data_IF_684317052971
#
_entry.id   IF_684317052971
#
_cell.length_a   1.000
_cell.length_b   1.000
_cell.length_c   1.000
_cell.angle_alpha   90.00
_cell.angle_beta   90.00
_cell.angle_gamma   90.00
#
_symmetry.space_group_name_H-M   'P 1'
#
loop_
_entity.id
_entity.type
_entity.pdbx_description
1 polymer ?
#
# COMPACT_ATOMS: atom_id res chain seq x y z
N UNK A 1 36.00 46.08 -64.27
CA UNK A 1 35.31 45.16 -64.92
C UNK A 1 35.81 44.04 -64.30
N UNK A 2 35.15 43.05 -63.56
CA UNK A 2 35.24 41.32 -63.49
C UNK A 2 33.80 40.81 -63.45
N UNK A 3 33.28 39.60 -63.53
CA UNK A 3 32.36 39.09 -63.62
C UNK A 3 31.55 38.80 -62.41
N UNK A 4 30.64 38.07 -62.19
CA UNK A 4 29.76 37.29 -61.42
C UNK A 4 30.67 36.35 -61.07
N UNK A 5 30.87 34.92 -60.17
CA UNK A 5 31.00 33.84 -59.87
C UNK A 5 29.87 33.11 -59.24
N UNK A 6 28.65 31.61 -59.69
CA UNK A 6 27.73 31.24 -59.49
C UNK A 6 27.51 30.48 -57.99
N UNK A 7 26.35 30.75 -57.86
CA UNK A 7 26.09 30.38 -56.25
C UNK A 7 25.30 28.49 -57.26
N UNK A 8 26.19 27.30 -57.02
CA UNK A 8 26.09 25.91 -57.20
C UNK A 8 25.06 25.20 -56.08
N UNK A 9 23.86 24.95 -56.27
CA UNK A 9 22.92 24.30 -55.44
C UNK A 9 23.49 22.98 -55.64
N UNK A 10 23.88 22.29 -54.38
CA UNK A 10 24.41 20.76 -54.29
C UNK A 10 22.85 20.08 -53.39
N UNK A 11 22.20 19.35 -54.83
CA UNK A 11 21.47 18.47 -54.90
C UNK A 11 21.79 17.11 -53.98
N UNK A 12 21.65 16.79 -52.69
CA UNK A 12 21.90 15.48 -52.11
C UNK A 12 20.87 14.11 -52.69
N UNK A 13 21.96 13.41 -53.16
CA UNK A 13 20.91 11.76 -53.74
C UNK A 13 20.63 11.04 -52.79
N UNK A 14 19.15 10.69 -53.02
CA UNK A 14 18.53 10.06 -52.28
C UNK A 14 18.98 8.25 -52.40
N UNK A 15 19.52 7.95 -51.27
CA UNK A 15 20.30 6.41 -51.24
C UNK A 15 19.14 5.94 -51.23
N UNK A 16 18.62 4.48 -51.56
CA UNK A 16 17.74 3.28 -51.35
C UNK A 16 18.56 2.93 -50.55
N UNK A 17 18.03 2.13 -49.42
CA UNK A 17 17.99 0.76 -48.64
C UNK A 17 17.86 -0.25 -49.15
N UNK A 18 18.63 -0.98 -48.94
CA UNK A 18 18.30 -2.14 -49.74
C UNK A 18 17.15 -3.44 -48.90
N UNK A 19 16.12 -4.33 -49.74
CA UNK A 19 15.38 -4.87 -48.99
C UNK A 19 16.10 -5.99 -48.26
N UNK A 20 16.48 -6.36 -47.01
CA UNK A 20 16.16 -7.88 -46.25
C UNK A 20 15.31 -8.81 -46.56
N UNK A 21 16.18 -9.57 -46.87
CA UNK A 21 14.51 -10.41 -46.57
C UNK A 21 14.02 -11.09 -45.64
N UNK A 22 13.43 -11.63 -45.05
CA UNK A 22 12.43 -12.21 -44.30
C UNK A 22 13.30 -13.80 -43.91
N UNK A 23 13.39 -14.36 -42.43
CA UNK A 23 14.03 -15.51 -41.76
C UNK A 23 12.99 -16.17 -41.98
N UNK A 24 12.51 -17.26 -43.05
CA UNK A 24 11.86 -18.58 -42.72
C UNK A 24 12.19 -19.14 -41.65
N UNK A 25 11.10 -19.69 -40.85
CA UNK A 25 11.48 -21.08 -39.95
C UNK A 25 11.85 -20.43 -38.88
N UNK A 26 11.43 -19.78 -37.30
CA UNK A 26 11.96 -20.17 -36.23
C UNK A 26 11.00 -21.03 -35.35
N UNK A 27 11.44 -21.88 -35.19
CA UNK A 27 10.49 -22.87 -34.25
C UNK A 27 9.84 -22.07 -33.36
N UNK A 28 8.34 -22.49 -33.15
CA UNK A 28 8.10 -21.83 -31.90
C UNK A 28 8.32 -23.34 -30.41
N UNK A 29 8.96 -22.58 -29.72
CA UNK A 29 9.52 -22.79 -28.22
C UNK A 29 7.77 -23.00 -27.47
N UNK A 30 7.09 -23.81 -27.69
CA UNK A 30 5.96 -23.92 -26.39
C UNK A 30 6.76 -23.85 -25.31
N UNK A 31 6.33 -22.68 -24.70
CA UNK A 31 6.33 -22.28 -23.17
C UNK A 31 6.18 -23.70 -22.32
N UNK A 32 6.34 -23.96 -21.32
CA UNK A 32 6.16 -25.12 -20.41
C UNK A 32 4.59 -24.56 -20.06
N UNK A 33 3.67 -25.48 -20.17
CA UNK A 33 2.26 -25.21 -18.89
C UNK A 33 2.70 -24.96 -17.52
N UNK A 34 2.80 -23.46 -17.19
CA UNK A 34 2.81 -23.23 -15.43
C UNK A 34 1.11 -24.30 -15.26
N UNK A 35 1.80 -24.81 -14.17
CA UNK A 35 0.97 -25.82 -13.15
C UNK A 35 0.41 -24.54 -12.70
N UNK A 36 -0.88 -25.10 -12.69
CA UNK A 36 -2.02 -23.97 -11.73
C UNK A 36 -1.73 -23.10 -10.99
N UNK A 37 -1.99 -21.64 -10.61
CA UNK A 37 -2.07 -20.95 -9.54
C UNK A 37 -3.13 -21.43 -8.48
N UNK A 38 -3.10 -21.89 -7.59
CA UNK A 38 -4.54 -21.98 -6.80
C UNK A 38 -5.50 -20.96 -7.45
N UNK A 39 -6.87 -21.37 -7.51
CA UNK A 39 -7.86 -20.28 -7.36
C UNK A 39 -8.36 -20.22 -5.96
N UNK A 40 -8.80 -18.98 -5.86
CA UNK A 40 -9.05 -18.63 -4.13
C UNK A 40 -9.84 -19.55 -3.99
N UNK A 41 -9.56 -20.06 -2.73
CA UNK A 41 -10.45 -20.85 -2.58
C UNK A 41 -11.75 -20.45 -1.63
N UNK A 42 -13.20 -20.19 -1.82
CA UNK A 42 -14.35 -19.57 -1.28
C UNK A 42 -14.58 -19.00 0.16
N UNK A 43 -13.65 -19.27 1.27
CA UNK A 43 -13.75 -18.50 2.43
C UNK A 43 -12.89 -17.36 2.33
N UNK A 44 -12.44 -16.56 1.66
CA UNK A 44 -11.74 -15.17 1.96
C UNK A 44 -13.01 -15.24 0.54
N UNK A 45 -13.67 -14.35 0.81
CA UNK A 45 -14.66 -12.98 0.32
C UNK A 45 -13.37 -12.15 -0.76
N UNK A 46 -12.94 -12.42 -0.84
CA UNK A 46 -11.53 -11.09 -1.33
C UNK A 46 -12.36 -9.89 -1.52
N UNK A 47 -12.19 -9.35 -0.34
CA UNK A 47 -11.53 -7.20 -0.55
C UNK A 47 -10.57 -7.31 -1.70
N UNK A 48 -11.12 -7.03 -3.02
CA UNK A 48 -10.03 -6.69 -3.98
C UNK A 48 -9.36 -5.21 -2.95
N UNK A 49 -8.24 -5.48 -2.54
CA UNK A 49 -7.50 -4.15 -2.27
C UNK A 49 -6.77 -3.67 -3.13
N UNK A 50 -7.52 -2.11 -4.33
CA UNK A 50 -6.90 -1.40 -5.41
C UNK A 50 -5.31 -1.25 -4.83
N UNK A 51 -4.76 -1.32 -6.25
CA UNK A 51 -3.13 -1.39 -6.42
C UNK A 51 -3.57 0.74 -6.27
N UNK A 52 -2.56 1.43 -5.37
CA UNK A 52 -3.21 2.67 -5.36
C UNK A 52 -3.59 3.06 -4.31
N UNK A 53 -5.00 3.39 -3.53
CA UNK A 53 -5.84 3.10 -2.55
C UNK A 53 -4.70 3.27 -1.20
N UNK A 54 -3.79 2.48 -0.78
CA UNK A 54 -3.02 2.66 0.07
C UNK A 54 -1.36 3.13 -0.33
N UNK A 55 -1.06 4.18 0.48
CA UNK A 55 0.30 4.33 0.17
C UNK A 55 1.03 4.09 1.70
N UNK A 56 1.46 3.73 1.91
CA UNK A 56 3.12 3.10 3.21
C UNK A 56 4.35 3.83 3.24
N UNK A 57 4.40 4.58 4.31
CA UNK A 57 5.37 5.49 4.53
C UNK A 57 6.37 4.69 5.43
N UNK A 58 8.17 4.39 5.14
CA UNK A 58 8.98 3.40 5.76
C UNK A 58 9.66 4.61 6.31
N UNK A 59 10.21 4.72 7.90
CA UNK A 59 11.05 5.22 7.74
C UNK A 59 12.25 4.87 8.61
N UNK A 60 13.91 4.66 8.34
CA UNK A 60 15.00 4.48 8.75
C UNK A 60 14.90 4.51 10.47
N UNK A 61 14.89 4.10 11.11
CA UNK A 61 14.76 4.56 12.59
C UNK A 61 16.28 5.10 12.90
N UNK A 62 17.24 5.15 12.36
CA UNK A 62 18.38 5.32 12.81
C UNK A 62 19.09 7.19 12.31
N UNK A 63 18.60 6.95 10.75
CA UNK A 63 18.45 8.74 10.01
C UNK A 63 17.47 9.27 9.20
N UNK A 64 16.62 8.79 9.98
CA UNK A 64 14.85 9.65 9.41
C UNK A 64 14.97 9.53 8.08
N UNK A 65 15.84 8.72 7.29
CA UNK A 65 15.45 8.46 5.89
C UNK A 65 13.76 7.81 5.52
N UNK A 66 13.21 8.28 4.71
CA UNK A 66 11.65 7.88 4.71
C UNK A 66 12.03 7.49 3.14
N UNK A 67 11.17 6.48 2.80
CA UNK A 67 10.61 5.75 1.68
C UNK A 67 9.23 5.27 1.29
N UNK A 68 8.72 5.53 0.27
CA UNK A 68 7.36 5.41 0.01
C UNK A 68 7.03 4.29 -1.16
N UNK A 69 5.84 3.83 -0.25
CA UNK A 69 6.02 2.17 -1.24
C UNK A 69 4.05 2.01 -1.18
N UNK A 70 3.61 1.14 -2.52
CA UNK A 70 2.40 0.93 -2.39
C UNK A 70 1.93 -0.16 -1.86
N UNK A 71 3.04 -1.03 -1.70
CA UNK A 71 2.66 -2.38 -1.13
C UNK A 71 3.08 -2.50 0.69
N UNK A 72 2.50 -3.44 1.38
CA UNK A 72 2.84 -3.26 2.53
C UNK A 72 4.00 -3.94 2.92
N UNK A 73 4.99 -4.67 1.65
CA UNK A 73 6.10 -5.47 2.17
C UNK A 73 7.02 -4.00 1.30
N UNK A 74 7.94 -3.58 1.90
CA UNK A 74 9.13 -3.08 1.22
C UNK A 74 10.27 -3.89 0.34
N UNK A 75 10.07 -3.59 -0.76
CA UNK A 75 10.76 -4.16 -2.34
C UNK A 75 11.81 -3.27 -2.28
N UNK A 76 12.92 -3.98 -2.00
CA UNK A 76 14.38 -3.50 -1.70
C UNK A 76 14.98 -2.72 -3.38
N UNK A 77 14.79 -3.28 -4.32
CA UNK A 77 15.24 -2.58 -5.55
C UNK A 77 14.23 -1.38 -5.07
N UNK A 78 12.96 -1.58 -5.28
CA UNK A 78 12.07 -0.16 -5.53
C UNK A 78 12.20 0.94 -4.11
N UNK A 79 12.65 0.43 -3.39
CA UNK A 79 12.88 1.53 -2.55
C UNK A 79 14.45 2.10 -1.97
N UNK A 80 15.08 1.14 -2.63
CA UNK A 80 16.36 1.54 -2.91
C UNK A 80 16.82 2.98 -3.80
N UNK A 81 15.93 2.95 -5.07
CA UNK A 81 15.73 3.58 -6.02
C UNK A 81 15.46 5.05 -5.81
N UNK A 82 14.80 5.07 -4.30
CA UNK A 82 14.17 6.24 -4.08
C UNK A 82 15.13 6.67 -3.35
N UNK A 83 16.54 6.13 -2.67
CA UNK A 83 17.73 7.23 -1.66
C UNK A 83 18.91 7.57 -2.60
N UNK A 84 18.69 8.93 -2.89
CA UNK A 84 19.92 9.87 -3.44
C UNK A 84 21.17 9.38 -2.61
N UNK A 85 22.34 9.88 -3.42
CA UNK A 85 23.71 9.54 -3.11
C UNK A 85 24.39 11.04 -2.59
N UNK A 86 24.10 11.16 -1.03
CA UNK A 86 24.45 12.34 -0.37
C UNK A 86 25.78 12.39 0.69
N UNK A 87 26.45 10.84 0.51
CA UNK A 87 27.95 10.49 0.62
C UNK A 87 28.03 9.08 1.11
N UNK A 88 29.47 9.15 1.56
CA UNK A 88 29.53 7.71 2.19
C UNK A 88 29.18 7.05 3.18
N UNK A 89 28.50 5.94 2.98
CA UNK A 89 27.22 5.34 4.01
C UNK A 89 25.71 5.69 4.47
N UNK A 90 25.59 6.73 3.11
CA UNK A 90 23.90 7.18 3.41
C UNK A 90 23.49 6.34 2.83
N UNK A 91 23.45 5.75 1.77
CA UNK A 91 23.11 4.66 1.12
C UNK A 91 23.22 3.24 1.48
N UNK A 92 22.27 2.15 2.08
CA UNK A 92 22.86 0.81 2.56
C UNK A 92 22.74 0.62 1.18
N UNK A 93 23.74 -0.85 0.77
CA UNK A 93 23.83 -2.08 -0.12
C UNK A 93 22.44 -3.09 0.21
N UNK A 94 21.86 -3.49 1.22
CA UNK A 94 20.47 -3.99 1.38
C UNK A 94 19.79 -3.46 2.63
N UNK A 95 18.13 -3.38 2.11
CA UNK A 95 17.73 -2.45 3.44
C UNK A 95 17.53 -3.75 4.70
N UNK A 96 17.66 -3.37 5.61
CA UNK A 96 17.99 -4.17 6.47
C UNK A 96 16.38 -4.03 7.19
N UNK A 97 15.66 -5.30 7.60
CA UNK A 97 14.39 -5.23 8.14
C UNK A 97 14.05 -4.56 9.49
N UNK A 98 14.98 -5.31 10.83
CA UNK A 98 15.25 -4.29 12.09
C UNK A 98 15.13 -2.30 11.51
N UNK A 99 15.74 -2.02 11.05
CA UNK A 99 15.76 -0.75 10.52
C UNK A 99 14.81 0.22 10.10
N UNK A 100 14.26 -0.42 9.54
CA UNK A 100 12.92 0.55 8.26
C UNK A 100 11.74 -0.01 9.20
N UNK A 101 10.68 0.98 9.70
CA UNK A 101 9.27 0.72 10.50
C UNK A 101 8.68 1.56 9.50
N UNK A 102 7.15 0.83 9.37
CA UNK A 102 6.11 2.30 9.01
C UNK A 102 5.78 2.89 9.57
N UNK A 103 5.95 3.97 9.46
CA UNK A 103 5.19 5.54 10.64
C UNK A 103 3.88 5.77 10.29
N UNK A 104 3.61 5.59 8.78
CA UNK A 104 2.61 6.42 8.25
C UNK A 104 1.78 5.28 7.22
N UNK A 105 0.66 5.20 7.53
CA UNK A 105 -0.27 4.40 6.12
C UNK A 105 -1.75 5.45 5.57
N UNK A 106 -1.80 5.76 4.35
CA UNK A 106 -2.79 6.44 3.91
C UNK A 106 -3.56 6.08 3.03
N UNK A 107 -4.78 6.25 3.14
CA UNK A 107 -5.86 5.36 2.85
C UNK A 107 -6.47 6.74 1.78
N UNK A 108 -6.79 6.02 0.23
CA UNK A 108 -7.78 6.80 -0.97
C UNK A 108 -8.66 6.34 -0.86
N UNK A 109 -9.80 7.12 -1.51
CA UNK A 109 -11.01 6.29 -1.68
C UNK A 109 -11.19 6.33 -2.80
N UNK A 110 -9.58 6.88 -3.72
CA UNK A 110 -10.07 6.76 -5.03
C UNK A 110 -8.30 5.90 -5.38
N UNK A 111 -8.06 4.78 -6.40
CA UNK A 111 -7.11 4.92 -6.57
C UNK A 111 -6.09 5.36 -7.40
N UNK A 112 -6.78 6.31 -8.27
CA UNK A 112 -6.04 6.95 -9.08
C UNK A 112 -5.92 8.40 -8.88
N UNK A 113 -6.04 8.83 -7.47
CA UNK A 113 -5.85 10.03 -6.89
C UNK A 113 -4.30 9.51 -5.46
N UNK A 114 -4.47 8.37 -4.85
CA UNK A 114 -3.47 7.80 -4.34
C UNK A 114 -1.59 7.54 -5.24
N UNK A 115 -2.46 7.33 -6.73
CA UNK A 115 -1.53 6.60 -7.15
C UNK A 115 -0.60 8.04 -8.03
N UNK A 116 -1.51 9.65 -8.00
CA UNK A 116 -0.67 10.59 -8.61
C UNK A 116 -0.42 11.37 -6.65
N UNK A 117 -1.05 11.02 -5.61
CA UNK A 117 -0.36 11.16 -4.88
C UNK A 117 1.26 10.71 -4.66
N UNK A 118 1.12 9.19 -4.30
CA UNK A 118 2.69 8.73 -4.35
C UNK A 118 3.74 9.27 -5.55
N UNK A 119 3.05 9.51 -6.88
CA UNK A 119 3.82 10.28 -7.85
C UNK A 119 4.81 11.79 -7.13
N UNK A 120 3.97 12.71 -6.95
CA UNK A 120 4.13 13.81 -6.43
C UNK A 120 4.85 13.82 -4.80
N UNK A 121 4.76 12.62 -4.04
CA UNK A 121 5.59 12.55 -2.92
C UNK A 121 7.24 12.37 -3.37
N UNK A 122 6.92 11.42 -4.18
CA UNK A 122 8.76 10.92 -5.02
C UNK A 122 9.73 12.02 -5.09
N UNK A 123 8.74 13.00 -5.95
CA UNK A 123 9.19 14.11 -6.70
C UNK A 123 9.63 15.36 -5.55
N UNK A 124 8.72 15.32 -4.63
CA UNK A 124 8.99 16.11 -3.32
C UNK A 124 10.44 16.29 -2.46
N UNK A 125 9.84 14.53 -2.20
CA UNK A 125 11.32 13.78 -1.54
C UNK A 125 13.09 14.28 -2.52
N UNK A 126 12.72 13.77 -3.86
CA UNK A 126 13.37 14.47 -4.63
C UNK A 126 14.03 15.29 -4.69
N UNK A 127 13.50 16.51 -4.19
CA UNK A 127 13.42 18.49 -4.89
C UNK A 127 14.01 18.15 -3.39
N UNK A 128 13.91 17.86 -2.20
CA UNK A 128 14.13 18.37 -0.85
C UNK A 128 15.52 18.03 -0.55
N UNK A 129 16.03 16.50 -1.13
CA UNK A 129 17.88 15.90 -1.44
C UNK A 129 18.60 16.55 -1.98
N UNK A 130 17.93 17.02 -3.34
CA UNK A 130 18.71 18.06 -4.47
C UNK A 130 18.54 19.39 -4.23
N UNK A 131 17.81 19.92 -3.61
CA UNK A 131 17.36 21.52 -4.01
C UNK A 131 16.92 21.80 -2.49
N UNK A 132 17.83 21.88 -1.48
CA UNK A 132 17.40 22.20 -0.07
C UNK A 132 18.00 24.05 -0.06
N UNK A 133 17.53 24.79 0.74
CA UNK A 133 18.41 25.85 1.14
C UNK A 133 19.57 25.56 1.69
N UNK A 134 20.39 26.31 1.41
CA UNK A 134 21.86 26.67 1.59
C UNK A 134 21.79 26.79 3.50
N UNK A 135 20.43 27.12 4.11
CA UNK A 135 20.51 27.63 5.68
C UNK A 135 20.34 26.19 6.70
N UNK A 136 20.27 24.91 5.76
CA UNK A 136 19.96 24.17 7.02
C UNK A 136 21.22 22.93 6.74
N UNK A 137 22.24 23.87 5.84
CA UNK A 137 23.45 23.05 5.77
C UNK A 137 24.94 24.02 6.24
N UNK A 138 24.45 25.16 6.89
CA UNK A 138 25.31 26.25 7.19
C UNK A 138 25.48 26.26 8.77
N UNK A 139 26.30 26.50 8.95
CA UNK A 139 26.59 26.42 10.96
C UNK A 139 26.14 27.63 11.24
N UNK A 140 25.22 27.47 12.16
CA UNK A 140 24.57 28.97 12.77
C UNK A 140 25.49 29.18 13.91
N UNK A 141 26.06 28.69 14.58
CA UNK A 141 26.80 28.78 15.78
C UNK A 141 28.21 28.89 16.28
N UNK A 142 28.53 29.48 16.55
CA UNK A 142 30.28 29.31 17.06
C UNK A 142 31.19 30.12 16.31
N UNK A 143 32.49 29.70 15.89
CA UNK A 143 33.91 30.04 15.37
C UNK A 143 33.17 30.07 13.71
N UNK A 144 32.82 29.22 13.51
CA UNK A 144 32.52 29.02 11.98
C UNK A 144 30.96 29.28 11.59
N UNK A 145 30.39 30.38 12.42
CA UNK A 145 29.22 30.39 12.03
C UNK A 145 29.03 31.33 10.51
N UNK A 146 27.81 31.13 9.60
CA UNK A 146 27.75 31.20 8.25
C UNK A 146 28.72 30.39 7.74
N UNK A 147 29.86 29.33 7.77
CA UNK A 147 30.26 28.35 6.73
C UNK A 147 29.74 26.86 6.46
N UNK A 148 29.70 26.02 5.65
CA UNK A 148 28.69 25.20 5.15
C UNK A 148 29.61 24.03 6.44
N UNK A 149 28.44 23.10 6.65
CA UNK A 149 28.51 22.05 7.60
C UNK A 149 29.88 21.46 7.13
N UNK A 150 30.56 20.24 7.67
CA UNK A 150 31.56 19.29 6.79
C UNK A 150 30.69 18.55 6.72
N UNK A 151 31.26 17.64 5.42
CA UNK A 151 30.49 16.72 4.17
C UNK A 151 29.78 15.60 5.32
N UNK A 152 30.07 15.02 6.43
CA UNK A 152 29.00 14.11 7.23
C UNK A 152 28.22 14.97 7.83
N UNK A 153 28.35 15.95 8.62
CA UNK A 153 27.00 16.61 9.05
C UNK A 153 26.27 16.75 8.07
N UNK A 154 26.97 17.25 7.07
CA UNK A 154 25.92 17.78 6.36
C UNK A 154 24.65 16.42 5.29
N UNK A 155 25.65 15.62 5.21
CA UNK A 155 24.76 14.24 4.53
C UNK A 155 23.81 13.86 5.63
N UNK A 156 24.23 13.51 7.38
CA UNK A 156 23.41 13.71 8.56
C UNK A 156 22.18 14.15 8.01
N UNK A 157 22.22 15.47 8.01
CA UNK A 157 21.41 16.59 7.76
C UNK A 157 20.22 16.44 6.62
N UNK A 158 20.86 15.91 6.13
CA UNK A 158 19.86 15.70 4.28
C UNK A 158 19.34 14.29 4.65
N UNK A 159 19.36 13.79 4.97
CA UNK A 159 19.03 12.43 5.21
C UNK A 159 17.97 12.30 6.25
N UNK A 160 17.94 13.25 7.03
CA UNK A 160 16.33 13.43 7.98
C UNK A 160 15.41 14.08 7.16
N UNK A 161 14.65 13.01 6.75
CA UNK A 161 13.41 13.50 5.76
C UNK A 161 11.93 13.09 6.49
N UNK A 162 11.67 12.70 7.50
CA UNK A 162 10.85 12.43 8.14
C UNK A 162 9.51 13.76 8.44
N UNK A 163 10.24 15.02 8.91
CA UNK A 163 9.24 15.80 9.22
C UNK A 163 8.81 16.61 7.50
N UNK A 164 9.61 16.58 6.91
CA UNK A 164 9.66 17.11 5.18
C UNK A 164 8.42 15.50 4.76
N UNK A 165 8.43 14.64 4.89
CA UNK A 165 7.33 14.08 4.34
C UNK A 165 6.19 13.82 4.72
N UNK A 166 5.78 14.30 6.52
CA UNK A 166 4.74 14.78 6.55
C UNK A 166 4.23 16.17 6.16
N UNK A 167 5.17 17.35 6.10
CA UNK A 167 4.81 18.45 5.60
C UNK A 167 3.92 18.04 4.23
N UNK A 168 5.15 17.59 2.99
CA UNK A 168 4.78 16.99 1.60
C UNK A 168 3.57 16.36 1.56
N UNK A 169 3.20 15.43 2.53
CA UNK A 169 1.91 14.55 2.48
C UNK A 169 1.12 15.65 2.41
N UNK A 170 0.67 15.96 3.35
CA UNK A 170 -0.17 17.65 3.58
C UNK A 170 -0.31 18.51 2.96
N UNK A 171 0.43 19.10 1.89
CA UNK A 171 0.84 19.76 0.59
C UNK A 171 0.13 18.93 -0.50
N UNK A 172 0.25 17.82 -0.43
CA UNK A 172 -0.09 17.07 -1.85
C UNK A 172 -1.39 16.48 -1.76
N UNK A 173 -2.22 16.57 -0.75
CA UNK A 173 -3.61 16.22 -0.17
C UNK A 173 -3.95 17.70 -0.16
N UNK A 174 -3.68 18.90 -0.19
CA UNK A 174 -4.00 20.24 -0.46
C UNK A 174 -3.95 20.53 -1.88
N UNK A 175 -2.79 20.17 -2.92
CA UNK A 175 -3.11 20.41 -3.86
C UNK A 175 -3.99 19.42 -4.74
N UNK A 176 -4.05 18.42 -4.37
CA UNK A 176 -5.30 17.46 -5.22
C UNK A 176 -6.52 18.10 -4.91
N UNK A 177 -6.57 18.75 -3.80
CA UNK A 177 -8.35 19.65 -3.30
C UNK A 177 -9.12 18.34 -3.23
N UNK A 178 -8.48 17.33 -2.28
CA UNK A 178 -9.08 16.80 -2.04
C UNK A 178 -10.36 17.64 -0.20
N UNK A 179 -11.23 17.91 -0.82
CA UNK A 179 -11.81 19.07 -0.54
C UNK A 179 -13.81 18.78 -1.40
N UNK A 180 -14.43 19.18 -0.92
CA UNK A 180 -16.04 19.03 -1.56
C UNK A 180 -16.00 19.97 -2.51
N UNK A 181 -15.19 19.09 -4.06
CA UNK A 181 -15.90 19.56 -5.08
C UNK A 181 -17.54 19.39 -5.33
N UNK A 182 -17.26 20.75 -5.82
CA UNK A 182 -19.59 20.38 -6.20
C UNK A 182 -19.65 19.76 -6.81
N UNK A 183 -18.66 19.58 -8.03
CA UNK A 183 -19.20 18.28 -8.87
C UNK A 183 -19.01 17.05 -7.89
N UNK A 184 -18.24 16.80 -6.94
CA UNK A 184 -18.34 15.21 -6.25
C UNK A 184 -19.82 15.39 -5.37
N UNK A 185 -20.21 16.53 -4.23
CA UNK A 185 -21.30 16.27 -3.74
C UNK A 185 -22.07 15.77 -5.20
N UNK A 186 -22.33 16.82 -6.32
CA UNK A 186 -23.47 16.47 -7.42
C UNK A 186 -23.12 15.07 -8.13
N UNK A 187 -22.55 14.71 -7.72
CA UNK A 187 -22.04 13.01 -8.65
C UNK A 187 -22.27 12.20 -7.14
N UNK A 188 -22.01 12.11 -6.11
CA UNK A 188 -22.74 11.82 -4.90
C UNK A 188 -23.90 11.53 -5.29
N UNK A 189 -24.79 12.46 -5.11
CA UNK A 189 -26.21 12.92 -4.83
C UNK A 189 -27.19 12.03 -6.49
N UNK A 190 -26.45 12.35 -7.79
CA UNK A 190 -26.60 11.57 -8.62
C UNK A 190 -27.07 10.20 -8.31
N UNK A 191 -25.77 9.85 -7.80
CA UNK A 191 -25.59 8.00 -7.46
C UNK A 191 -26.84 7.75 -6.50
N UNK A 192 -27.18 8.48 -5.16
CA UNK A 192 -27.68 8.02 -4.15
C UNK A 192 -29.44 8.08 -4.93
N UNK A 193 -29.94 9.58 -6.06
CA UNK A 193 -30.69 9.96 -6.42
C UNK A 193 -30.64 7.90 -7.74
N UNK A 194 -29.92 7.86 -8.06
CA UNK A 194 -29.68 6.00 -9.09
C UNK A 194 -30.31 5.40 -8.53
N UNK A 195 -29.65 5.22 -6.87
CA UNK A 195 -29.62 3.72 -6.04
C UNK A 195 -31.11 3.65 -5.53
N UNK A 196 -31.75 5.14 -5.66
CA UNK A 196 -33.05 5.18 -4.50
C UNK A 196 -33.91 4.67 -6.00
N UNK A 197 -33.81 5.56 -7.10
CA UNK A 197 -34.91 5.40 -7.81
C UNK A 197 -34.88 3.70 -8.59
N UNK A 198 -33.28 2.98 -8.34
CA UNK A 198 -33.48 1.59 -8.49
C UNK A 198 -34.04 1.03 -7.77
N UNK A 199 -34.01 0.99 -6.33
CA UNK A 199 -34.53 0.58 -5.17
C UNK A 199 -36.36 0.63 -5.40
N UNK A 200 -36.83 1.71 -5.70
CA UNK A 200 -38.16 1.64 -6.17
C UNK A 200 -38.84 0.82 -7.27
N UNK A 201 -37.86 1.21 -8.56
CA UNK A 201 -38.49 0.10 -9.49
C UNK A 201 -38.20 -1.41 -9.24
N UNK A 202 -37.11 -2.07 -8.48
CA UNK A 202 -37.15 -3.41 -8.66
C UNK A 202 -38.05 -4.11 -7.52
N UNK A 203 -38.54 -3.70 -6.18
CA UNK A 203 -39.70 -4.21 -4.94
C UNK A 203 -38.71 -4.25 -4.38
N UNK A 204 -38.94 -4.07 -3.19
CA UNK A 204 -37.82 -4.34 -1.45
C UNK A 204 -37.51 -5.70 -1.71
N UNK A 205 -37.85 -6.88 -2.27
CA UNK A 205 -37.97 -8.12 -2.09
C UNK A 205 -36.76 -8.70 -3.08
N UNK A 206 -36.68 -8.22 -4.22
CA UNK A 206 -35.21 -8.68 -5.18
C UNK A 206 -34.16 -8.00 -5.24
N UNK A 207 -33.46 -7.44 -4.28
CA UNK A 207 -32.39 -6.46 -4.59
C UNK A 207 -31.37 -7.92 -3.84
N UNK A 208 -30.80 -8.45 -4.12
CA UNK A 208 -29.80 -10.03 -3.90
C UNK A 208 -28.86 -9.39 -4.35
N UNK A 209 -28.28 -8.26 -3.51
CA UNK A 209 -26.53 -7.99 -3.35
C UNK A 209 -25.77 -8.06 -4.68
N UNK A 210 -25.99 -7.05 -5.47
CA UNK A 210 -25.03 -6.43 -6.29
C UNK A 210 -23.73 -6.33 -5.35
N UNK A 211 -22.43 -6.52 -5.83
CA UNK A 211 -21.61 -5.72 -5.05
C UNK A 211 -21.80 -4.54 -4.79
N UNK A 212 -21.92 -4.36 -3.57
CA UNK A 212 -21.64 -2.83 -3.07
C UNK A 212 -20.65 -2.85 -2.69
N UNK A 213 -19.82 -2.15 -3.04
CA UNK A 213 -18.05 -1.47 -2.67
C UNK A 213 -18.38 -1.22 -1.59
N UNK A 214 -17.89 -2.01 -0.47
CA UNK A 214 -18.14 -2.08 0.87
C UNK A 214 -17.35 -0.64 1.46
N UNK A 215 -16.92 0.34 1.10
CA UNK A 215 -16.54 1.44 1.25
C UNK A 215 -17.62 2.83 2.26
N UNK A 216 -18.58 2.16 1.63
CA UNK A 216 -19.46 2.83 1.93
C UNK A 216 -20.80 2.81 3.30
N UNK A 217 -20.51 2.20 4.29
CA UNK A 217 -20.96 2.08 5.65
C UNK A 217 -20.95 1.93 6.67
N UNK A 218 -19.80 3.44 6.93
CA UNK A 218 -19.06 3.72 7.89
C UNK A 218 -19.04 5.48 7.62
N UNK A 219 -20.30 6.57 8.09
CA UNK A 219 -20.77 8.02 8.22
C UNK A 219 -19.11 8.51 7.62
N UNK A 220 -19.76 9.24 6.41
CA UNK A 220 -20.28 10.36 6.32
C UNK A 220 -17.95 10.75 5.73
N UNK A 221 -18.60 11.45 4.20
CA UNK A 221 -17.65 12.14 3.22
C UNK A 221 -16.55 11.25 2.93
N UNK A 222 -16.24 11.48 1.55
CA UNK A 222 -15.16 10.60 1.02
C UNK A 222 -13.68 11.19 0.83
N UNK A 223 -13.53 10.83 2.48
CA UNK A 223 -11.89 11.36 2.95
C UNK A 223 -11.13 10.82 3.11
N UNK A 224 -9.92 11.55 3.07
CA UNK A 224 -8.44 10.48 3.20
C UNK A 224 -8.35 10.43 4.69
N UNK A 225 -7.68 9.20 4.68
CA UNK A 225 -7.40 8.65 6.13
C UNK A 225 -6.09 8.13 6.46
N UNK A 226 -5.29 8.82 7.47
CA UNK A 226 -4.02 9.23 7.97
C UNK A 226 -3.71 8.24 9.25
N UNK A 227 -2.72 7.22 8.52
CA UNK A 227 -2.93 6.31 10.12
C UNK A 227 -1.72 6.52 10.62
N UNK A 228 -1.30 6.55 12.37
CA UNK A 228 -0.20 6.79 12.00
C UNK A 228 0.81 5.94 13.61
N UNK A 229 2.01 5.63 13.24
CA UNK A 229 2.64 4.98 14.72
C UNK A 229 2.93 5.60 15.67
N UNK A 230 2.91 7.16 15.58
CA UNK A 230 3.00 8.04 16.57
C UNK A 230 2.06 9.21 16.31
N UNK A 231 1.01 9.90 16.81
CA UNK A 231 0.28 11.00 16.27
C UNK A 231 0.80 12.25 16.38
N UNK A 232 2.08 12.00 17.48
CA UNK A 232 2.79 13.88 17.48
C UNK A 232 2.97 13.62 16.03
N UNK A 233 3.64 12.73 15.32
CA UNK A 233 3.90 13.23 13.85
C UNK A 233 3.39 13.90 13.02
N UNK A 234 2.08 13.86 13.58
CA UNK A 234 0.94 14.99 12.54
C UNK A 234 1.30 16.08 12.86
N UNK A 235 1.72 16.81 13.91
CA UNK A 235 2.24 18.20 13.96
C UNK A 235 3.67 19.01 12.93
N UNK A 236 4.20 17.57 12.57
CA UNK A 236 5.34 18.25 11.23
C UNK A 236 4.68 18.73 10.45
N UNK A 237 3.48 19.04 9.80
CA UNK A 237 2.68 19.55 8.69
C UNK A 237 1.79 21.18 9.71
N UNK A 238 1.88 22.02 8.93
CA UNK A 238 1.36 23.59 10.09
C UNK A 238 -0.32 23.05 9.90
N UNK A 239 -0.69 22.86 8.40
CA UNK A 239 -2.07 22.25 8.42
C UNK A 239 -2.37 21.26 7.52
N UNK A 240 -3.94 20.70 8.05
CA UNK A 240 -4.26 19.65 7.07
C UNK A 240 -5.63 20.09 6.69
N UNK A 241 -5.94 19.10 5.43
CA UNK A 241 -7.50 19.75 4.88
C UNK A 241 -8.48 18.93 5.83
N UNK A 242 -9.82 19.60 6.07
CA UNK A 242 -10.69 19.24 7.10
C UNK A 242 -11.32 17.71 6.92
N UNK A 243 -11.13 17.71 5.13
CA UNK A 243 -11.28 15.98 5.02
C UNK A 243 -10.22 15.01 5.47
N UNK A 244 -8.82 15.21 5.91
CA UNK A 244 -8.11 13.98 6.44
C UNK A 244 -8.50 14.02 7.56
N UNK A 245 -8.94 12.72 8.09
CA UNK A 245 -9.22 11.81 9.32
C UNK A 245 -7.60 11.35 9.87
N UNK A 246 -7.42 11.59 10.89
CA UNK A 246 -6.48 11.34 11.66
C UNK A 246 -7.01 9.86 12.55
N UNK A 247 -5.76 8.76 12.40
CA UNK A 247 -5.97 7.41 13.21
C UNK A 247 -5.13 6.75 13.35
N UNK A 248 -4.90 5.63 14.79
CA UNK A 248 -3.88 4.93 14.94
C UNK A 248 -3.19 4.10 13.96
N UNK A 249 -1.76 3.97 13.95
CA UNK A 249 -1.64 2.68 12.92
C UNK A 249 -1.65 1.70 13.96
N UNK A 250 -1.61 0.77 13.56
CA UNK A 250 -1.85 -0.64 14.09
C UNK A 250 -0.06 -1.40 14.14
N UNK A 251 0.24 -1.51 15.77
CA UNK A 251 1.80 -1.50 16.14
C UNK A 251 2.15 -2.78 15.30
N UNK A 252 2.75 -2.44 14.10
CA UNK A 252 3.09 -3.57 13.31
C UNK A 252 4.88 -3.42 13.45
N UNK A 253 5.35 -4.84 13.51
CA UNK A 253 7.17 -4.59 13.57
C UNK A 253 7.19 -5.23 12.09
N UNK A 254 8.31 -4.21 11.20
CA UNK A 254 8.67 -4.27 9.97
C UNK A 254 8.21 -4.40 9.05
N UNK A 255 6.50 -4.89 8.64
CA UNK A 255 5.55 -4.54 7.59
C UNK A 255 4.41 -3.83 8.29
N UNK A 256 3.83 -2.92 7.30
CA UNK A 256 2.81 -2.35 7.77
C UNK A 256 1.51 -3.26 8.07
N UNK A 257 0.68 -2.56 8.95
CA UNK A 257 -0.59 -3.00 9.14
C UNK A 257 -1.76 -3.68 7.93
N UNK A 258 -1.84 -4.48 8.52
CA UNK A 258 -3.61 -5.11 7.13
C UNK A 258 -4.34 -3.42 6.72
N UNK A 259 -4.83 -2.93 5.64
CA UNK A 259 -5.55 -2.47 6.20
C UNK A 259 -6.86 -2.69 6.14
N UNK A 260 -7.56 -1.93 7.25
CA UNK A 260 -8.30 -2.54 8.29
C UNK A 260 -9.51 -3.10 7.09
N UNK A 261 -9.62 -4.44 6.82
CA UNK A 261 -11.10 -4.80 6.07
C UNK A 261 -12.20 -4.75 7.15
N UNK A 262 -13.23 -4.02 7.60
CA UNK A 262 -13.75 -3.88 8.28
C UNK A 262 -14.90 -5.15 7.72
N UNK A 263 -14.84 -6.44 8.72
CA UNK A 263 -15.72 -7.13 8.42
C UNK A 263 -16.66 -6.95 8.85
N UNK A 264 -18.04 -6.62 7.53
CA UNK A 264 -19.79 -6.98 7.99
C UNK A 264 -19.71 -8.45 8.17
N UNK A 265 -19.89 -8.43 9.78
CA UNK A 265 -20.63 -9.87 10.35
C UNK A 265 -21.75 -9.93 10.10
N UNK A 266 -22.02 -10.41 8.85
CA UNK A 266 -23.50 -10.80 8.50
C UNK A 266 -24.22 -11.26 9.65
N UNK A 267 -24.85 -11.23 10.47
CA UNK A 267 -25.79 -12.40 11.27
C UNK A 267 -26.65 -13.11 10.54
N UNK A 268 -26.60 -14.26 9.70
CA UNK A 268 -27.80 -15.11 9.29
C UNK A 268 -27.40 -16.14 9.28
N UNK A 269 -27.27 -16.90 10.22
CA UNK A 269 -27.53 -18.42 10.42
C UNK A 269 -28.77 -18.71 10.15
N UNK A 270 -29.61 -19.21 9.07
CA UNK A 270 -30.48 -19.87 8.76
C UNK A 270 -30.24 -21.48 8.49
N UNK A 271 -30.80 -22.12 9.49
CA UNK A 271 -30.78 -23.78 9.60
C UNK A 271 -31.71 -23.81 8.17
N UNK A 272 -30.96 -25.07 7.86
CA UNK A 272 -31.93 -25.70 6.44
C UNK A 272 -32.49 -26.50 7.45
N UNK A 273 -33.16 -27.14 8.03
CA UNK A 273 -34.37 -27.99 7.93
C UNK A 273 -35.92 -28.00 7.01
N UNK A 274 -35.43 -28.69 5.79
CA UNK A 274 -37.28 -29.05 5.08
C UNK A 274 -36.63 -30.38 4.29
N UNK A 275 -37.41 -31.27 4.91
CA UNK A 275 -37.54 -32.96 4.82
C UNK A 275 -38.26 -32.92 3.36
N UNK A 276 -37.57 -34.18 3.05
CA UNK A 276 -38.30 -34.44 1.83
C UNK A 276 -38.35 -36.47 2.39
N UNK A 277 -39.68 -37.24 2.35
CA UNK A 277 -40.20 -38.47 2.51
C UNK A 277 -39.51 -38.84 1.22
N UNK A 278 -39.65 -40.06 0.85
CA UNK A 278 -40.18 -41.47 0.09
C UNK A 278 -39.42 -42.41 -0.47
N UNK A 279 -39.88 -44.29 0.63
CA UNK A 279 -39.45 -45.03 -0.03
C UNK A 279 -38.15 -45.60 -0.45
N UNK A 280 -37.63 -46.72 -0.62
CA UNK A 280 -38.08 -48.09 -0.01
C UNK A 280 -37.07 -49.36 0.05
N UNK A 281 -37.56 -50.50 0.93
CA UNK A 281 -36.94 -51.30 1.11
C UNK A 281 -34.94 -51.78 1.68
N UNK A 282 -34.86 -52.66 2.65
CA UNK A 282 -34.29 -54.01 2.64
C UNK A 282 -33.91 -53.89 4.08
N UNK A 283 -34.09 -55.31 4.54
CA UNK A 283 -33.84 -55.78 6.18
C UNK A 283 -32.78 -56.36 5.74
N UNK A 284 -31.47 -56.69 6.94
CA UNK A 284 -31.16 -57.65 7.53
C UNK A 284 -30.33 -57.97 8.84
N UNK A 285 -30.30 -58.63 9.40
CA UNK A 285 -30.34 -58.92 10.91
C UNK A 285 -28.47 -59.02 11.31
N UNK A 286 -28.79 -58.66 12.88
CA UNK A 286 -27.25 -59.50 13.49
C UNK A 286 -25.98 -59.19 13.56
N UNK A 287 -25.03 -59.12 14.20
CA UNK A 287 -25.21 -59.72 16.06
C UNK A 287 -23.89 -58.76 16.97
N UNK A 288 -23.99 -59.90 18.02
CA UNK A 288 -22.96 -59.70 19.21
C UNK A 288 -21.49 -59.17 19.09
N UNK A 289 -21.37 -58.59 20.08
CA UNK A 289 -19.89 -58.91 20.34
C UNK A 289 -19.23 -58.07 21.42
N UNK A 290 -19.19 -58.34 22.66
CA UNK A 290 -18.30 -58.35 23.59
C UNK A 290 -17.01 -57.66 23.45
N UNK A 291 -17.02 -56.69 24.82
CA UNK A 291 -15.42 -56.26 24.95
C UNK A 291 -15.44 -55.11 26.33
N UNK A 292 -15.83 -55.81 27.96
CA UNK A 292 -15.03 -55.38 28.93
C UNK A 292 -13.37 -54.78 28.98
N UNK A 293 -13.31 -53.97 29.32
CA UNK A 293 -11.86 -53.85 30.54
C UNK A 293 -11.87 -52.60 30.86
N UNK A 294 -12.30 -52.89 32.34
CA UNK A 294 -11.87 -51.44 33.33
C UNK A 294 -10.22 -52.11 33.59
N UNK A 295 -9.79 -51.18 33.92
CA UNK A 295 -8.78 -50.69 35.41
C UNK A 295 -8.70 -49.36 35.71
N UNK A 296 -8.56 -48.97 36.63
CA UNK A 296 -8.79 -48.24 37.81
C UNK A 296 -6.91 -48.15 38.27
N UNK A 297 -6.22 -46.78 38.92
CA UNK A 297 -5.48 -47.13 39.97
C UNK A 297 -4.70 -46.08 39.61
N UNK A 298 -4.82 -44.82 40.27
CA UNK A 298 -4.71 -44.50 41.53
C UNK A 298 -2.78 -44.35 42.02
N UNK A 299 -1.84 -43.22 42.63
CA UNK A 299 -2.17 -42.57 43.39
C UNK A 299 -0.87 -41.83 43.66
N UNK A 300 -0.83 -40.07 44.05
CA UNK A 300 -0.01 -39.94 44.92
C UNK A 300 1.70 -39.95 44.93
N UNK A 301 1.68 -38.38 45.56
CA UNK A 301 3.16 -38.54 46.16
C UNK A 301 4.33 -37.27 45.54
N UNK A 302 4.42 -35.85 46.07
CA UNK A 302 4.98 -35.22 46.99
C UNK A 302 6.21 -34.51 46.64
N UNK A 303 6.05 -33.19 46.07
CA UNK A 303 6.55 -32.14 47.25
C UNK A 303 7.66 -32.27 47.82
N UNK A 304 8.39 -30.70 47.44
CA UNK A 304 9.06 -29.94 48.47
C UNK A 304 11.02 -30.05 47.99
N UNK A 305 11.83 -29.33 47.70
CA UNK A 305 12.40 -28.47 48.28
C UNK A 305 12.81 -27.10 47.87
N UNK A 306 13.07 -26.02 48.23
CA UNK A 306 13.44 -24.99 48.00
C UNK A 306 15.05 -24.99 48.76
N UNK A 307 16.06 -24.50 48.48
CA UNK A 307 16.84 -23.41 49.65
C UNK A 307 17.99 -23.20 48.32
N UNK A 308 18.27 -22.25 48.07
CA UNK A 308 19.35 -21.35 48.21
C UNK A 308 20.81 -21.70 47.87
N UNK A 309 22.14 -21.44 47.10
CA UNK A 309 23.46 -20.61 48.35
C UNK A 309 24.20 -20.35 46.98
N UNK A 310 24.73 -18.68 47.03
CA UNK A 310 25.90 -18.60 46.74
C UNK A 310 26.22 -18.32 45.33
#
# INVERSE_FOLDING_TARGET
MASPSAVRVLSRPVTRLPKAPLPQNTLLIRKPIQKGVPLPTSENATQTVHYGQHIYFYNNIRTNQVVYSLTRHLNNAAALSQLPFLGKKTVPSTLRKDLWNPFCMVYFPSPHAGLAAFRRLREFRALHEKSYPLDIIRETEGKWKGSLLPKKRRGKVLMDQKANSIADLAAVLQLQKIGPSEERIVNAERRRRRVETLKKQKGEDKVKKAPIDVASEMGGVDGVKVRWANKLDAEFAETWPEEVFHDWLERSRYTAAFPAVEVVENEEGVRDEVVVNGGDGGLAQGGEGRGSHLVTALREGAQKQATATA
#
